data_IF_862151034670
#
_entry.id   IF_862151034670
#
_cell.length_a   1.000
_cell.length_b   1.000
_cell.length_c   1.000
_cell.angle_alpha   90.00
_cell.angle_beta   90.00
_cell.angle_gamma   90.00
#
_symmetry.space_group_name_H-M   'P 1'
#
loop_
_entity.id
_entity.type
_entity.pdbx_description
1 polymer ?
#
# COMPACT_ATOMS: atom_id res chain seq x y z
N UNK A 1 15.96 2.06 -5.96
CA UNK A 1 16.10 1.39 -5.09
C UNK A 1 14.92 0.48 -4.71
N UNK A 2 14.55 -0.42 -3.86
CA UNK A 2 13.21 -1.04 -2.84
C UNK A 2 12.70 -0.67 -1.90
N UNK A 3 11.09 -0.29 -2.30
CA UNK A 3 10.67 0.16 -0.79
C UNK A 3 10.74 0.07 0.49
N UNK A 4 11.04 -1.51 0.23
CA UNK A 4 11.53 -2.24 1.27
C UNK A 4 12.99 -2.03 1.96
N UNK A 5 13.87 -1.03 1.68
CA UNK A 5 15.15 -0.75 2.00
C UNK A 5 14.81 0.83 2.60
N UNK A 6 13.69 1.23 1.94
CA UNK A 6 13.04 3.20 3.23
C UNK A 6 12.58 3.15 4.45
N UNK A 7 11.86 1.91 4.27
CA UNK A 7 10.41 1.94 5.50
C UNK A 7 10.90 1.08 6.45
N UNK A 8 10.31 0.96 7.75
CA UNK A 8 10.02 0.18 9.07
C UNK A 8 9.03 -0.65 9.02
N UNK A 9 8.16 -0.79 8.32
CA UNK A 9 7.41 -2.37 8.26
C UNK A 9 6.41 -1.98 7.39
N UNK A 10 5.58 -2.82 6.22
CA UNK A 10 4.85 -2.60 5.56
C UNK A 10 3.31 -3.51 5.96
N UNK A 11 2.28 -3.16 5.84
CA UNK A 11 1.13 -4.13 6.88
C UNK A 11 -0.31 -4.08 6.06
N UNK A 12 -0.72 -4.73 5.50
CA UNK A 12 -1.76 -4.58 5.02
C UNK A 12 -2.97 -5.25 6.46
N UNK A 13 -4.12 -4.16 5.33
CA UNK A 13 -5.62 -5.08 6.76
C UNK A 13 -6.84 -4.61 6.10
N UNK A 14 -7.65 -4.92 6.05
CA UNK A 14 -9.35 -5.28 5.23
C UNK A 14 -9.91 -3.87 5.90
N UNK A 15 -10.64 -3.44 4.82
CA UNK A 15 -11.65 -2.15 4.70
C UNK A 15 -12.66 -2.57 4.25
N UNK A 16 -13.60 -3.54 5.22
CA UNK A 16 -14.43 -4.24 4.89
C UNK A 16 -14.55 -5.29 3.46
N UNK A 17 -15.03 -5.69 3.12
CA UNK A 17 -15.25 -7.04 2.45
C UNK A 17 -14.46 -6.55 0.66
N UNK A 18 -14.79 -5.31 0.12
CA UNK A 18 -14.63 -4.87 -0.84
C UNK A 18 -12.81 -3.99 -1.29
N UNK A 19 -12.52 -3.76 0.02
CA UNK A 19 -11.57 -2.72 -0.01
C UNK A 19 -9.90 -3.08 0.84
N UNK A 20 -9.34 -3.22 0.31
CA UNK A 20 -7.75 -3.33 1.53
C UNK A 20 -7.01 -2.06 1.43
N UNK A 21 -6.98 -1.65 2.48
CA UNK A 21 -5.35 -0.75 3.03
C UNK A 21 -4.25 -1.37 2.99
N UNK A 22 -3.48 -0.31 2.93
CA UNK A 22 -2.14 -1.14 3.10
C UNK A 22 -1.17 0.29 4.10
N UNK A 23 -1.00 0.30 4.74
CA UNK A 23 -0.17 1.17 6.12
C UNK A 23 1.48 0.69 5.74
N UNK A 24 2.15 1.78 5.54
CA UNK A 24 3.65 2.23 5.30
C UNK A 24 3.96 2.62 6.56
N UNK A 25 4.68 2.06 7.41
CA UNK A 25 5.54 2.94 8.52
C UNK A 25 6.88 3.36 8.15
N UNK A 26 7.13 4.45 8.53
CA UNK A 26 8.72 4.68 8.77
C UNK A 26 9.22 4.93 10.13
N UNK A 27 10.26 4.79 10.16
CA UNK A 27 10.95 5.10 10.95
C UNK A 27 11.41 6.22 11.58
N UNK A 28 11.25 7.32 10.72
CA UNK A 28 11.96 8.69 11.15
C UNK A 28 10.71 9.96 9.42
N UNK A 29 11.18 10.77 9.89
CA UNK A 29 10.26 12.02 9.05
C UNK A 29 11.05 12.02 7.61
N UNK A 30 12.78 11.91 7.88
CA UNK A 30 13.33 12.16 6.48
C UNK A 30 12.76 11.15 5.24
N UNK A 31 12.90 10.03 6.02
CA UNK A 31 12.22 8.82 5.19
C UNK A 31 10.82 8.69 4.08
N UNK A 32 9.86 9.23 5.42
CA UNK A 32 9.07 9.23 5.15
C UNK A 32 8.73 10.48 4.49
N UNK A 33 9.07 11.55 4.57
CA UNK A 33 8.82 13.01 2.92
C UNK A 33 9.15 12.09 2.06
N UNK A 34 10.66 11.42 1.61
CA UNK A 34 11.43 10.97 0.35
C UNK A 34 10.80 10.24 0.02
N UNK A 35 9.78 9.39 0.47
CA UNK A 35 9.19 8.37 -0.21
C UNK A 35 7.81 8.95 -0.51
N UNK A 36 6.93 9.66 0.26
CA UNK A 36 5.94 10.46 -0.14
C UNK A 36 5.97 11.58 -1.14
N UNK A 37 7.26 11.80 -1.58
CA UNK A 37 7.28 12.58 -2.72
C UNK A 37 7.53 11.55 -4.04
N UNK A 38 7.65 10.62 -4.14
CA UNK A 38 8.06 9.76 -5.24
C UNK A 38 6.89 8.27 -5.01
N UNK A 39 6.08 8.50 -4.17
CA UNK A 39 4.82 7.14 -4.32
C UNK A 39 3.66 7.83 -4.84
N UNK A 40 3.20 7.71 -6.50
CA UNK A 40 2.17 7.96 -6.78
C UNK A 40 1.51 7.17 -6.87
N UNK A 41 -0.17 7.83 -7.29
CA UNK A 41 -0.79 6.50 -7.99
C UNK A 41 -0.61 6.23 -9.44
N UNK A 42 0.30 6.97 -10.03
CA UNK A 42 1.07 6.26 -11.30
C UNK A 42 1.24 4.55 -11.07
N UNK A 43 2.57 4.87 -9.97
CA UNK A 43 2.76 3.57 -9.64
C UNK A 43 2.42 2.44 -8.82
N UNK A 44 1.23 3.07 -8.16
CA UNK A 44 0.28 2.40 -7.65
C UNK A 44 -0.20 1.26 -8.58
N UNK A 45 -1.47 2.12 -9.69
CA UNK A 45 -2.12 1.63 -10.64
C UNK A 45 -0.74 0.67 -11.40
N UNK A 46 0.01 1.19 -11.47
CA UNK A 46 1.11 0.24 -12.54
C UNK A 46 0.80 -1.30 -11.83
N UNK A 47 2.09 -0.92 -10.56
CA UNK A 47 2.03 -2.19 -9.45
C UNK A 47 0.66 -3.25 -9.24
N UNK A 48 -0.59 -3.17 -9.19
CA UNK A 48 -1.82 -3.70 -9.09
C UNK A 48 -2.60 -3.72 -9.86
N UNK A 49 -2.57 -3.28 -10.95
CA UNK A 49 -3.15 -3.21 -12.26
C UNK A 49 -4.80 -2.48 -11.87
N UNK A 50 -4.21 -1.22 -11.23
CA UNK A 50 -5.85 -0.50 -10.72
C UNK A 50 -5.91 0.63 -11.21
N UNK A 51 -7.13 0.83 -11.78
CA UNK A 51 -7.23 2.79 -12.44
C UNK A 51 -6.84 3.96 -11.06
N UNK A 52 -6.29 4.33 -11.48
CA UNK A 52 -5.78 5.54 -10.53
C UNK A 52 -7.12 6.41 -9.87
N UNK A 53 -8.25 6.23 -10.05
CA UNK A 53 -9.36 6.84 -9.70
C UNK A 53 -9.59 6.04 -8.80
N UNK A 54 -9.84 4.57 -8.70
CA UNK A 54 -9.87 3.90 -7.39
C UNK A 54 -8.94 3.81 -6.30
N UNK A 55 -7.68 4.24 -6.49
CA UNK A 55 -6.46 4.31 -5.58
C UNK A 55 -6.28 5.47 -4.72
N UNK A 56 -6.49 5.23 -3.63
CA UNK A 56 -6.31 6.52 -1.98
C UNK A 56 -5.20 6.44 -1.85
N UNK A 57 -3.96 7.45 -1.50
CA UNK A 57 -3.11 8.01 -1.23
C UNK A 57 -3.12 8.84 0.42
N UNK A 58 -3.01 8.11 1.27
CA UNK A 58 -3.47 9.35 2.69
C UNK A 58 -1.65 9.36 3.51
N UNK A 59 -1.51 10.28 3.45
CA UNK A 59 0.10 10.34 4.36
C UNK A 59 -0.54 10.88 5.65
N UNK A 60 -0.15 10.31 6.60
CA UNK A 60 -0.37 10.46 8.15
C UNK A 60 0.72 10.83 8.81
N UNK A 61 1.18 12.51 8.47
CA UNK A 61 2.04 12.83 9.22
C UNK A 61 2.72 12.66 10.52
N UNK A 62 1.46 12.80 11.46
CA UNK A 62 2.15 12.74 12.80
C UNK A 62 2.71 11.24 13.59
N UNK A 63 2.21 10.44 12.16
CA UNK A 63 2.61 8.65 12.71
C UNK A 63 3.84 8.18 11.98
N UNK A 64 4.14 9.71 10.89
CA UNK A 64 5.17 8.78 9.66
C UNK A 64 4.73 7.59 9.04
N UNK A 65 3.45 7.85 8.88
CA UNK A 65 2.65 6.73 7.55
C UNK A 65 2.25 7.51 6.87
N UNK A 66 2.33 6.73 5.76
CA UNK A 66 1.47 6.80 4.47
C UNK A 66 0.31 5.39 4.38
N UNK A 67 -0.97 5.71 4.34
CA UNK A 67 -1.99 4.66 3.78
C UNK A 67 -2.05 4.79 2.74
N UNK A 68 -2.15 3.38 1.89
CA UNK A 68 -3.03 3.39 0.84
C UNK A 68 -4.50 2.50 0.76
N UNK A 69 -5.48 3.23 -0.16
CA UNK A 69 -6.72 2.35 0.44
C UNK A 69 -6.84 1.97 -1.58
N UNK A 70 -6.88 0.38 -1.90
CA UNK A 70 -7.44 0.32 -3.10
C UNK A 70 -9.10 -1.07 -2.72
N UNK A 71 -9.21 -1.22 -4.45
CA UNK A 71 -10.30 -2.13 -4.27
C UNK A 71 -9.74 -3.50 -4.04
N UNK A 72 -10.04 -4.61 -3.54
CA UNK A 72 -9.71 -6.07 -3.60
C UNK A 72 -10.49 -6.36 -5.10
N UNK A 73 -9.47 -7.67 -5.25
CA UNK A 73 -10.03 -7.95 -6.68
C UNK A 73 -11.08 -9.47 -6.77
N UNK A 74 -11.08 -9.43 -5.24
CA UNK A 74 -12.09 -10.33 -5.07
C UNK A 74 -12.43 -9.93 -3.73
N UNK A 75 -14.40 -10.58 -3.51
CA UNK A 75 -14.27 -10.06 -2.06
C UNK A 75 -14.05 -11.10 -1.20
N UNK A 76 -14.06 -10.50 -0.30
CA UNK A 76 -13.64 -11.23 0.68
C UNK A 76 -14.08 -12.37 1.66
N UNK A 77 -13.61 -13.51 2.11
CA UNK A 77 -14.47 -14.43 2.40
C UNK A 77 -14.88 -15.53 1.79
N UNK A 78 -15.13 -14.91 0.15
CA UNK A 78 -15.46 -15.91 -0.87
C UNK A 78 -15.18 -16.80 -1.09
N UNK A 79 -15.50 -18.18 -2.04
CA UNK A 79 -14.67 -18.76 -2.46
C UNK A 79 -13.62 -19.29 -3.70
N UNK A 80 -13.86 -17.68 -4.07
CA UNK A 80 -12.50 -17.57 -5.14
C UNK A 80 -11.44 -16.33 -4.61
N UNK A 81 -11.45 -15.89 -2.97
CA UNK A 81 -10.60 -15.21 -2.21
C UNK A 81 -9.33 -16.03 -1.64
N UNK A 82 -8.27 -15.65 -2.12
CA UNK A 82 -6.98 -16.24 -2.08
C UNK A 82 -6.02 -15.89 -0.84
N UNK A 83 -6.44 -14.91 0.00
CA UNK A 83 -5.44 -14.06 0.36
C UNK A 83 -6.14 -13.18 1.25
N UNK A 84 -7.17 -13.80 2.60
CA UNK A 84 -8.44 -13.36 3.16
C UNK A 84 -7.84 -12.22 4.03
N UNK A 85 -6.80 -11.69 4.27
CA UNK A 85 -6.31 -10.57 5.16
C UNK A 85 -5.44 -9.74 4.09
N UNK A 86 -5.42 -10.19 2.99
CA UNK A 86 -4.89 -9.12 1.79
C UNK A 86 -2.72 -8.93 1.98
N UNK A 87 -2.54 -9.62 2.70
CA UNK A 87 -1.22 -9.99 3.39
C UNK A 87 -0.02 -10.06 1.94
N UNK A 88 -0.55 -10.62 1.01
CA UNK A 88 0.39 -10.42 0.00
C UNK A 88 0.43 -9.38 -0.70
N UNK A 89 -0.50 -8.20 -0.30
CA UNK A 89 -0.53 -6.86 -0.94
C UNK A 89 0.50 -6.67 -0.93
N UNK A 90 0.75 -6.32 0.76
CA UNK A 90 2.28 -5.78 1.49
C UNK A 90 3.18 -6.37 0.66
N UNK A 91 3.32 -7.60 0.63
CA UNK A 91 4.48 -8.16 0.04
C UNK A 91 4.98 -7.45 -1.49
N UNK A 92 3.86 -7.32 -2.01
CA UNK A 92 4.12 -6.47 -3.50
C UNK A 92 4.55 -5.54 -3.87
N UNK A 93 4.13 -4.67 -2.58
CA UNK A 93 4.50 -3.14 -2.46
C UNK A 93 6.31 -2.77 -1.90
N UNK A 94 6.61 -3.89 -0.92
CA UNK A 94 7.82 -3.97 -0.53
C UNK A 94 9.03 -4.05 -1.43
N UNK A 95 8.54 -4.73 -2.44
CA UNK A 95 9.01 -4.95 -3.76
C UNK A 95 9.27 -3.83 -4.85
N UNK A 96 8.46 -2.58 -4.59
CA UNK A 96 7.90 -1.61 -5.00
C UNK A 96 9.42 -1.12 -5.63
N UNK A 97 9.99 -0.78 -7.14
CA UNK A 97 11.39 0.42 -6.86
C UNK A 97 10.67 2.20 -6.85
N UNK A 98 11.52 2.44 -6.32
CA UNK A 98 10.99 3.82 -5.63
C UNK A 98 12.72 4.30 -5.79
N UNK A 99 12.32 5.99 -6.74
CA UNK A 99 13.63 6.74 -7.17
C UNK A 99 13.69 6.05 -8.83
#
# INVERSE_FOLDING_TARGET
MKLIELVKKIRSKNAGPFLLTIDIFFSNKKRFIKVLKNLTKSKISFLYQIPKKQIDIYPIHNLNIIKITIPRPTIQGSTKDRDLHGASFGIILEELTIL
#
